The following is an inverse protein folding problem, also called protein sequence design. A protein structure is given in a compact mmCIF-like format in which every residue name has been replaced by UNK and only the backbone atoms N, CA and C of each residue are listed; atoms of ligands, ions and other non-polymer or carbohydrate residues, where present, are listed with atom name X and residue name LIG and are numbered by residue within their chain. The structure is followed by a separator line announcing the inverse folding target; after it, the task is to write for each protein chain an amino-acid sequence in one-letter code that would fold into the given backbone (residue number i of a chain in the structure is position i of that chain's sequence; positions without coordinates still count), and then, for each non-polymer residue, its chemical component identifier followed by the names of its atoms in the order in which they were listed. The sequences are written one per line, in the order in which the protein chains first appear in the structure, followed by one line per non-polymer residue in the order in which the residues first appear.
data_IF_505885741421
#
_entry.id   IF_505885741421
#
_cell.length_a   1.000
_cell.length_b   1.000
_cell.length_c   1.000
_cell.angle_alpha   90.00
_cell.angle_beta   90.00
_cell.angle_gamma   90.00
#
_symmetry.space_group_name_H-M   'P 1'
#
loop_
_entity.id
_entity.type
_entity.pdbx_description
1 polymer ?
#
# COMPACT_ATOMS: atom_id res chain seq x y z
N UNK A 1 11.01 23.38 -4.68
CA UNK A 1 10.61 22.33 -4.55
C UNK A 1 9.96 21.77 -3.64
N UNK A 2 8.67 21.00 -3.96
CA UNK A 2 7.85 20.68 -3.30
C UNK A 2 8.40 19.57 -2.14
N UNK A 3 7.89 19.34 -1.03
CA UNK A 3 8.59 18.98 -0.43
C UNK A 3 7.43 17.61 0.02
N UNK A 4 6.29 17.07 -0.70
CA UNK A 4 5.64 15.96 -0.39
C UNK A 4 5.30 15.96 -1.49
N UNK A 5 5.25 14.82 -2.19
CA UNK A 5 4.54 14.28 -3.62
C UNK A 5 4.08 12.92 -3.20
N UNK A 6 2.82 12.75 -3.93
CA UNK A 6 2.60 11.55 -4.09
C UNK A 6 2.76 10.67 -5.07
N UNK A 7 3.50 9.59 -5.30
CA UNK A 7 3.99 8.91 -6.33
C UNK A 7 3.54 7.17 -6.19
N UNK A 8 3.46 6.69 -7.55
CA UNK A 8 3.03 5.15 -7.64
C UNK A 8 3.97 4.63 -6.70
N UNK A 9 3.99 3.77 -5.57
CA UNK A 9 4.40 2.61 -5.04
C UNK A 9 4.98 1.65 -5.84
N UNK A 10 5.88 1.06 -5.28
CA UNK A 10 6.90 -0.50 -5.83
C UNK A 10 5.68 -1.05 -6.68
N UNK A 11 5.56 -1.47 -7.90
CA UNK A 11 4.98 -2.97 -8.31
C UNK A 11 5.24 -4.45 -7.33
N UNK A 12 4.45 -4.63 -7.36
CA UNK A 12 4.80 -5.79 -5.98
C UNK A 12 5.02 -6.81 -7.66
N UNK A 13 6.26 -7.34 -8.14
CA UNK A 13 6.13 -8.12 -8.50
C UNK A 13 6.17 -9.89 -8.82
N UNK A 14 5.83 -10.07 -7.43
CA UNK A 14 5.36 -10.78 -5.90
C UNK A 14 3.88 -11.85 -6.64
N UNK A 15 2.92 -10.41 -6.71
CA UNK A 15 1.31 -10.45 -6.83
C UNK A 15 1.27 -11.31 -8.47
N UNK A 16 2.04 -10.48 -9.75
CA UNK A 16 2.03 -10.91 -11.13
C UNK A 16 2.47 -12.45 -11.04
N UNK A 17 3.19 -12.82 -9.65
CA UNK A 17 3.63 -14.47 -9.64
C UNK A 17 3.19 -15.42 -9.29
N UNK A 18 1.99 -14.34 -8.16
CA UNK A 18 1.44 -15.28 -7.31
C UNK A 18 -0.71 -15.12 -8.46
N UNK A 19 -0.93 -14.71 -9.23
CA UNK A 19 -1.98 -14.37 -10.06
C UNK A 19 -1.13 -15.39 -11.14
N UNK A 20 0.07 -15.70 -11.67
CA UNK A 20 0.36 -16.73 -12.51
C UNK A 20 -0.25 -18.12 -12.01
N UNK A 21 0.23 -18.38 -11.12
CA UNK A 21 0.73 -19.40 -10.01
C UNK A 21 -1.63 -19.86 -9.59
N UNK A 22 -2.04 -19.11 -9.24
CA UNK A 22 -3.99 -19.19 -9.45
C UNK A 22 -4.24 -18.98 -10.34
N UNK A 23 -3.92 -19.17 -11.77
CA UNK A 23 -4.39 -19.25 -13.36
C UNK A 23 -4.02 -20.81 -13.70
N UNK A 24 -2.55 -21.04 -12.88
CA UNK A 24 -2.52 -22.53 -13.55
C UNK A 24 -3.46 -23.49 -12.45
N UNK A 25 -3.48 -22.87 -11.51
CA UNK A 25 -4.69 -23.77 -10.54
C UNK A 25 -6.16 -24.24 -11.32
N UNK A 26 -6.17 -22.63 -11.57
CA UNK A 26 -7.91 -22.96 -12.17
C UNK A 26 -7.90 -23.67 -13.39
N UNK A 27 -6.96 -23.85 -14.35
CA UNK A 27 -7.08 -24.99 -15.68
C UNK A 27 -6.51 -26.00 -15.18
N UNK A 28 -6.18 -26.53 -14.09
CA UNK A 28 -6.08 -27.41 -13.44
C UNK A 28 -7.20 -28.44 -13.05
N UNK A 29 -7.87 -27.32 -11.99
CA UNK A 29 -9.01 -27.97 -11.52
C UNK A 29 -10.57 -27.49 -12.70
N UNK A 30 -10.19 -27.11 -13.67
CA UNK A 30 -11.10 -27.29 -14.68
C UNK A 30 -12.01 -28.69 -15.02
N UNK A 31 -10.76 -29.71 -14.53
CA UNK A 31 -11.46 -31.20 -14.90
C UNK A 31 -11.50 -32.02 -13.57
N UNK A 32 -11.51 -31.15 -12.40
CA UNK A 32 -12.34 -31.66 -11.09
C UNK A 32 -13.57 -31.10 -10.32
N UNK A 33 -13.65 -29.61 -10.50
CA UNK A 33 -14.64 -28.55 -10.40
C UNK A 33 -14.24 -27.68 -10.94
N UNK A 34 -15.78 -27.10 -11.45
CA UNK A 34 -15.99 -25.67 -12.32
C UNK A 34 -15.89 -24.54 -10.93
N UNK A 35 -16.32 -25.16 -9.82
CA UNK A 35 -16.40 -24.15 -8.59
C UNK A 35 -14.91 -23.47 -8.28
N UNK A 36 -14.28 -24.57 -8.31
CA UNK A 36 -12.61 -24.38 -7.70
C UNK A 36 -12.23 -23.55 -8.49
N UNK A 37 -12.69 -24.07 -10.08
CA UNK A 37 -11.65 -23.47 -11.22
C UNK A 37 -12.08 -21.78 -11.48
N UNK A 38 -13.81 -21.33 -11.26
CA UNK A 38 -13.90 -20.28 -11.18
C UNK A 38 -13.31 -19.60 -9.66
N UNK A 39 -13.06 -20.05 -8.64
CA UNK A 39 -12.58 -19.56 -7.50
C UNK A 39 -11.15 -19.02 -7.79
N UNK A 40 -10.45 -19.89 -8.31
CA UNK A 40 -8.62 -19.80 -8.28
C UNK A 40 -8.71 -18.83 -9.49
N UNK A 41 -9.60 -18.83 -10.53
CA UNK A 41 -9.43 -17.38 -11.61
C UNK A 41 -9.83 -16.40 -11.06
N UNK A 42 -10.94 -16.12 -10.06
CA UNK A 42 -11.13 -14.55 -9.74
C UNK A 42 -10.27 -14.45 -8.50
N UNK A 43 -9.44 -15.34 -8.06
CA UNK A 43 -8.27 -14.96 -7.16
C UNK A 43 -7.37 -14.66 -7.91
N UNK A 44 -6.59 -15.39 -9.09
CA UNK A 44 -5.78 -14.90 -9.78
C UNK A 44 -6.16 -13.20 -10.72
N UNK A 45 -7.29 -12.81 -10.73
CA UNK A 45 -7.56 -11.74 -11.09
C UNK A 45 -7.81 -10.35 -10.31
N UNK A 46 -8.02 -10.95 -9.04
CA UNK A 46 -7.71 -9.88 -8.01
C UNK A 46 -6.21 -9.82 -7.73
N UNK A 47 -5.46 -10.60 -7.82
CA UNK A 47 -4.11 -10.44 -8.06
C UNK A 47 -3.39 -9.09 -9.11
N UNK A 48 -3.77 -9.65 -10.18
CA UNK A 48 -3.28 -8.89 -11.54
C UNK A 48 -4.14 -7.28 -11.14
N UNK A 49 -5.52 -7.18 -11.17
CA UNK A 49 -6.34 -5.83 -10.38
C UNK A 49 -5.32 -5.31 -8.75
N UNK A 50 -4.48 -5.87 -8.31
CA UNK A 50 -4.39 -5.44 -7.34
C UNK A 50 -2.82 -4.78 -7.28
N UNK A 51 -2.26 -6.15 -8.49
CA UNK A 51 -0.21 -5.36 -8.96
C UNK A 51 -0.79 -4.18 -9.89
N UNK A 52 -1.71 -3.92 -10.58
CA UNK A 52 -2.11 -2.67 -11.69
C UNK A 52 -2.21 -1.60 -11.15
N UNK A 53 -2.91 -1.26 -9.63
CA UNK A 53 -3.48 -0.58 -9.03
C UNK A 53 -2.31 0.39 -8.29
N UNK A 54 -1.02 -0.60 -7.61
CA UNK A 54 -0.17 0.15 -7.36
C UNK A 54 -0.27 -0.02 -5.73
N UNK A 55 0.46 0.02 -4.82
CA UNK A 55 0.07 0.56 -3.39
C UNK A 55 0.62 2.29 -3.87
N UNK A 56 -0.14 3.34 -3.83
CA UNK A 56 0.37 4.98 -3.27
C UNK A 56 1.04 4.52 -1.93
N UNK A 57 2.13 5.52 -2.96
CA UNK A 57 2.99 6.18 -1.83
C UNK A 57 3.49 7.56 -1.29
N UNK A 58 3.91 8.20 -0.35
CA UNK A 58 3.87 9.39 -0.21
C UNK A 58 5.31 9.28 0.17
N UNK A 59 5.53 10.25 -0.95
CA UNK A 59 7.05 10.54 -0.84
C UNK A 59 7.53 11.96 0.10
N UNK A 60 8.30 12.05 1.33
CA UNK A 60 8.28 13.02 2.03
C UNK A 60 10.13 13.33 2.03
N UNK A 61 10.40 14.43 1.44
CA UNK A 61 11.89 14.74 2.02
C UNK A 61 12.02 16.11 3.16
N UNK A 62 12.53 15.27 3.81
CA UNK A 62 13.21 15.63 5.08
C UNK A 62 14.64 15.94 5.79
N UNK A 63 14.93 16.98 5.94
CA UNK A 63 16.12 17.46 6.35
C UNK A 63 17.07 17.01 4.85
N UNK A 64 16.29 16.96 3.41
CA UNK A 64 17.40 16.80 2.44
C UNK A 64 17.56 14.69 2.16
N UNK A 65 16.89 13.92 2.85
CA UNK A 65 16.97 12.46 3.10
C UNK A 65 15.30 12.34 2.80
N UNK A 66 14.95 11.30 1.80
CA UNK A 66 14.05 10.96 1.15
C UNK A 66 13.35 9.68 1.93
N UNK A 67 11.95 10.00 2.28
CA UNK A 67 10.99 9.14 2.93
C UNK A 67 10.08 8.87 2.29
N UNK A 68 9.74 7.92 1.88
CA UNK A 68 8.59 6.85 1.21
C UNK A 68 7.50 6.50 2.22
N UNK A 69 6.39 6.78 2.74
CA UNK A 69 5.18 6.49 3.09
C UNK A 69 4.36 5.79 2.57
N UNK A 70 4.09 4.05 2.69
CA UNK A 70 2.82 3.20 2.05
C UNK A 70 2.31 2.49 3.03
N UNK A 71 1.31 1.63 2.69
CA UNK A 71 0.72 0.97 3.65
C UNK A 71 0.97 -0.17 3.29
N UNK A 72 1.51 -0.90 4.60
CA UNK A 72 1.98 -2.90 4.60
C UNK A 72 0.79 -3.51 3.67
N UNK A 73 1.38 -4.68 3.11
CA UNK A 73 0.46 -5.92 1.95
C UNK A 73 -1.03 -6.11 2.98
N UNK A 74 -1.10 -6.05 4.04
CA UNK A 74 -2.19 -6.28 4.28
C UNK A 74 -2.93 -4.77 5.10
N UNK A 75 -2.90 -3.69 4.73
CA UNK A 75 -3.35 -2.76 4.54
C UNK A 75 -3.87 -2.69 6.90
N UNK A 76 -2.90 -3.03 7.32
CA UNK A 76 -3.00 -3.00 8.91
C UNK A 76 -1.92 -1.81 9.24
N UNK A 77 -0.83 -1.45 8.78
CA UNK A 77 0.01 -0.51 9.18
C UNK A 77 0.62 0.29 7.89
N UNK A 78 1.23 1.10 8.26
CA UNK A 78 2.29 2.17 7.68
C UNK A 78 3.43 1.93 7.65
N UNK A 79 3.99 1.97 6.60
CA UNK A 79 5.35 1.55 6.23
C UNK A 79 6.35 3.16 5.99
N UNK A 80 7.14 3.43 6.74
CA UNK A 80 7.71 4.98 6.54
C UNK A 80 9.24 4.52 6.80
N UNK A 81 9.48 4.40 5.11
CA UNK A 81 10.78 3.83 4.57
C UNK A 81 12.08 5.15 4.43
N UNK A 82 12.97 4.81 4.90
CA UNK A 82 13.42 5.93 4.61
C UNK A 82 15.48 5.47 4.94
N UNK A 83 15.99 6.09 5.35
CA UNK A 83 17.30 6.02 6.91
C UNK A 83 16.86 4.76 7.75
N UNK A 84 16.11 4.73 8.21
CA UNK A 84 15.40 4.04 9.22
C UNK A 84 13.84 3.31 8.59
N UNK A 85 13.28 2.04 8.54
CA UNK A 85 12.21 1.36 8.33
C UNK A 85 11.44 1.65 9.86
N UNK A 86 10.36 2.29 9.43
CA UNK A 86 9.49 2.29 10.64
C UNK A 86 7.93 2.09 10.17
N UNK A 87 7.57 1.12 11.14
CA UNK A 87 5.70 0.41 11.20
C UNK A 87 5.09 1.46 12.25
N UNK A 88 3.96 2.05 11.15
CA UNK A 88 2.92 2.49 12.09
C UNK A 88 1.55 1.51 11.78
N UNK A 89 0.49 1.09 13.05
CA UNK A 89 -0.47 0.50 12.91
C UNK A 89 -1.26 1.67 12.69
N UNK A 90 -2.17 1.08 11.79
CA UNK A 90 -3.09 1.43 10.84
C UNK A 90 -4.32 2.36 11.96
N UNK A 91 -4.26 2.87 12.49
CA UNK A 91 -5.40 2.90 13.24
C UNK A 91 -5.95 4.12 13.36
N UNK A 92 -7.49 4.26 13.64
CA UNK A 92 -8.08 4.92 13.30
C UNK A 92 -7.52 6.48 14.22
N UNK A 93 -7.63 7.80 13.51
CA UNK A 93 -7.27 9.06 14.27
C UNK A 93 -5.69 9.49 14.09
N UNK A 94 -5.38 10.50 14.95
CA UNK A 94 -4.00 10.92 14.40
C UNK A 94 -2.94 10.61 14.83
N UNK A 95 -1.92 9.64 13.98
CA UNK A 95 -0.70 9.61 15.06
C UNK A 95 0.28 10.18 14.02
N UNK A 96 1.60 10.52 15.24
CA UNK A 96 2.85 11.34 14.91
C UNK A 96 4.16 10.74 15.00
N UNK A 97 4.86 10.71 13.81
CA UNK A 97 5.89 9.87 13.72
C UNK A 97 7.36 11.27 13.82
N UNK A 98 8.63 10.90 14.52
CA UNK A 98 9.29 11.53 14.28
C UNK A 98 10.17 11.44 13.53
N UNK A 99 10.32 11.74 12.27
CA UNK A 99 11.66 11.56 11.15
C UNK A 99 12.89 12.33 11.40
N UNK A 100 13.90 12.31 11.74
CA UNK A 100 15.16 12.95 11.47
C UNK A 100 15.21 14.86 12.32
N UNK A 101 13.92 14.45 12.98
CA UNK A 101 14.07 15.83 14.27
C UNK A 101 12.79 16.90 13.53
N UNK A 102 12.17 15.88 12.66
CA UNK A 102 10.55 16.55 11.96
C UNK A 102 9.61 15.71 12.09
N UNK A 103 8.78 16.15 12.57
CA UNK A 103 7.34 15.57 12.51
C UNK A 103 6.28 15.44 11.39
N UNK A 104 6.11 14.08 11.11
CA UNK A 104 4.86 13.73 10.20
C UNK A 104 3.48 13.17 10.86
N UNK A 105 2.49 13.68 10.33
CA UNK A 105 1.52 13.61 10.96
C UNK A 105 0.57 12.95 10.03
N UNK A 106 0.15 11.24 10.15
CA UNK A 106 -0.56 10.66 9.91
C UNK A 106 -1.78 10.86 9.95
N UNK A 107 -3.30 11.40 9.67
CA UNK A 107 -4.07 11.21 10.14
C UNK A 107 -5.21 10.00 9.43
N UNK A 108 -5.54 8.73 10.10
CA UNK A 108 -6.66 7.71 8.99
C UNK A 108 -7.80 8.07 9.83
N UNK A 109 -8.59 8.02 8.46
CA UNK A 109 -9.83 8.16 8.91
C UNK A 109 -10.68 6.90 8.57
N UNK A 110 -10.86 6.59 9.15
CA UNK A 110 -12.53 5.31 8.70
C UNK A 110 -13.65 5.65 7.45
N UNK A 111 -13.34 4.39 6.81
CA UNK A 111 -14.03 4.72 5.35
C UNK A 111 -14.74 3.30 4.76
N UNK A 112 -15.56 3.56 3.63
CA UNK A 112 -16.67 2.56 3.70
C UNK A 112 -16.36 1.15 3.21
N UNK A 113 -15.23 0.69 1.91
CA UNK A 113 -14.78 0.08 1.73
C UNK A 113 -12.81 -0.19 2.39
N UNK A 114 -12.18 1.21 2.37
CA UNK A 114 -10.99 1.30 3.11
C UNK A 114 -11.00 2.07 3.76
N UNK A 115 -10.05 2.60 4.79
CA UNK A 115 -9.81 3.94 5.65
C UNK A 115 -9.08 4.49 4.67
N UNK A 116 -9.06 5.93 5.05
CA UNK A 116 -8.95 6.97 4.27
C UNK A 116 -7.18 7.66 5.10
N UNK A 117 -6.16 7.92 4.26
CA UNK A 117 -4.76 8.06 4.98
C UNK A 117 -4.30 9.20 4.54
N UNK A 118 -4.47 10.43 5.04
CA UNK A 118 -3.40 11.70 5.06
C UNK A 118 -2.34 11.31 5.44
N UNK A 119 -1.28 12.06 4.87
CA UNK A 119 0.21 11.95 5.12
C UNK A 119 0.02 14.18 5.59
N UNK A 120 0.33 14.51 6.58
CA UNK A 120 0.34 15.76 7.07
C UNK A 120 2.32 16.46 7.30
N UNK A 121 2.74 16.99 6.29
CA UNK A 121 4.28 17.23 6.69
C UNK A 121 4.56 18.92 6.43
N UNK A 122 5.00 19.39 7.27
CA UNK A 122 5.30 20.78 7.28
C UNK A 122 4.18 22.31 6.80
N UNK A 123 3.01 21.45 7.09
CA UNK A 123 1.63 22.31 6.48
C UNK A 123 0.90 21.73 5.33
N UNK A 124 1.98 20.99 4.56
CA UNK A 124 1.51 20.12 3.37
C UNK A 124 0.62 18.76 3.97
N UNK A 125 0.01 18.64 2.97
CA UNK A 125 -1.38 17.44 3.20
C UNK A 125 -1.73 16.64 2.06
N UNK A 126 -1.06 15.55 2.10
CA UNK A 126 -1.57 14.42 0.88
C UNK A 126 -2.25 13.46 1.53
N UNK A 127 -3.21 13.37 0.74
CA UNK A 127 -3.80 11.80 0.33
C UNK A 127 -3.02 10.67 0.19
N UNK A 128 -3.06 9.89 0.76
CA UNK A 128 -2.29 8.15 0.19
C UNK A 128 -3.15 7.51 -0.51
N UNK A 129 -4.58 7.23 -0.07
CA UNK A 129 -5.93 6.58 -0.28
C UNK A 129 -6.76 6.69 -0.38
#
# INVERSE_FOLDING_TARGET
MRRTRVVEGKRHRILASLAVVEFALALASLKTSSGLSALFFMQGLFFVLFDRMGVPAVEVNANGSLYRIYPNWSFSALIVDGEDRRTVPLIPGRSTVEINGEEITLDVKPGRLFPTVFVEFKGERLKLF
#
